data_IF_303346242835
#
_entry.id   IF_303346242835
#
_cell.length_a   1.000
_cell.length_b   1.000
_cell.length_c   1.000
_cell.angle_alpha   90.00
_cell.angle_beta   90.00
_cell.angle_gamma   90.00
#
_symmetry.space_group_name_H-M   'P 1'
#
loop_
_entity.id
_entity.type
_entity.pdbx_description
1 polymer ?
#
# COMPACT_ATOMS: atom_id res chain seq x y z
N UNK A 1 -27.62 1.21 -28.96
CA UNK A 1 -26.31 -0.33 -28.55
C UNK A 1 -24.95 0.54 -28.53
N UNK A 2 -24.06 0.11 -27.91
CA UNK A 2 -22.89 0.49 -27.89
C UNK A 2 -22.45 -0.73 -27.48
N UNK A 3 -20.65 -0.51 -28.40
CA UNK A 3 -19.74 -2.01 -28.38
C UNK A 3 -19.01 -1.29 -27.32
N UNK A 4 -18.63 -1.91 -25.93
CA UNK A 4 -17.77 -2.24 -25.14
C UNK A 4 -16.66 -2.87 -24.90
N UNK A 5 -15.48 -2.53 -25.08
CA UNK A 5 -14.47 -2.87 -25.01
C UNK A 5 -13.60 -3.00 -23.99
N UNK A 6 -13.30 -4.01 -23.40
CA UNK A 6 -12.73 -4.33 -21.68
C UNK A 6 -11.51 -3.81 -21.78
N UNK A 7 -10.83 -3.01 -20.52
CA UNK A 7 -8.95 -3.09 -20.23
C UNK A 7 -8.41 -4.31 -20.48
N UNK A 8 -9.19 -5.19 -20.16
CA UNK A 8 -8.73 -6.77 -20.05
C UNK A 8 -8.69 -7.31 -21.62
N UNK A 9 -7.55 -7.66 -21.89
CA UNK A 9 -7.76 -8.15 -23.51
C UNK A 9 -8.35 -9.79 -23.78
N UNK A 10 -7.89 -10.25 -22.35
CA UNK A 10 -8.55 -11.79 -21.90
C UNK A 10 -10.49 -11.27 -22.22
N UNK A 11 -10.77 -10.43 -21.63
CA UNK A 11 -12.06 -11.02 -21.98
C UNK A 11 -12.67 -10.16 -23.58
N UNK A 12 -14.11 -10.56 -23.49
CA UNK A 12 -14.35 -10.29 -25.46
C UNK A 12 -15.69 -9.07 -25.16
N UNK A 13 -15.14 -8.57 -26.37
CA UNK A 13 -15.80 -7.01 -26.49
C UNK A 13 -17.46 -7.70 -26.21
N UNK A 14 -18.15 -6.04 -25.89
CA UNK A 14 -19.88 -6.72 -25.32
C UNK A 14 -20.28 -5.37 -25.93
N UNK A 15 -21.97 -5.73 -26.37
CA UNK A 15 -23.01 -5.09 -26.16
C UNK A 15 -23.55 -4.96 -25.45
N UNK A 16 -23.56 -3.13 -25.30
CA UNK A 16 -24.34 -2.60 -24.53
C UNK A 16 -25.29 -1.73 -24.35
N UNK A 17 -26.42 -1.93 -23.93
CA UNK A 17 -27.52 -0.50 -23.79
C UNK A 17 -27.01 0.84 -22.98
N UNK A 18 -27.61 1.86 -23.85
CA UNK A 18 -27.08 3.09 -23.09
C UNK A 18 -27.83 4.23 -23.56
N UNK A 19 -28.06 5.04 -22.87
CA UNK A 19 -29.23 6.06 -22.99
C UNK A 19 -28.18 7.25 -23.66
N UNK A 20 -26.86 7.45 -23.20
CA UNK A 20 -26.38 8.54 -23.93
C UNK A 20 -26.77 8.69 -25.35
N UNK A 21 -26.47 9.92 -26.17
CA UNK A 21 -26.80 9.68 -27.04
C UNK A 21 -25.79 10.97 -28.00
N UNK A 22 -24.75 11.45 -27.44
CA UNK A 22 -23.25 11.76 -28.01
C UNK A 22 -22.60 10.91 -28.16
N UNK A 23 -22.29 10.30 -29.80
CA UNK A 23 -21.88 9.36 -30.51
C UNK A 23 -20.24 9.68 -31.14
N UNK A 24 -20.39 11.17 -30.85
CA UNK A 24 -18.96 12.01 -30.94
C UNK A 24 -17.94 11.31 -30.66
N UNK A 25 -17.69 10.44 -29.70
CA UNK A 25 -16.85 10.67 -28.76
C UNK A 25 -17.30 9.39 -27.59
N UNK A 26 -15.57 8.51 -27.74
CA UNK A 26 -15.97 7.57 -26.71
C UNK A 26 -16.22 7.75 -25.22
N UNK A 27 -17.04 7.31 -24.47
CA UNK A 27 -17.33 7.08 -23.03
C UNK A 27 -16.32 5.98 -22.27
N UNK A 28 -16.08 6.13 -21.00
CA UNK A 28 -15.28 5.02 -20.18
C UNK A 28 -16.72 4.41 -19.17
N UNK A 29 -16.86 3.25 -19.16
CA UNK A 29 -17.72 2.84 -18.69
C UNK A 29 -17.64 1.48 -17.37
N UNK A 30 -17.89 1.18 -16.83
CA UNK A 30 -18.42 -0.49 -16.03
C UNK A 30 -19.58 -1.05 -16.53
N UNK A 31 -19.38 -2.29 -16.86
CA UNK A 31 -19.90 -3.13 -17.66
C UNK A 31 -19.81 -4.33 -16.60
N UNK A 32 -20.96 -5.37 -16.02
CA UNK A 32 -21.47 -6.30 -15.25
C UNK A 32 -21.36 -7.54 -16.85
N UNK A 33 -20.35 -8.30 -16.90
CA UNK A 33 -20.45 -8.94 -17.91
C UNK A 33 -22.20 -9.82 -17.82
N UNK A 34 -22.59 -10.34 -18.49
CA UNK A 34 -23.50 -11.66 -18.81
C UNK A 34 -23.23 -12.62 -19.49
N UNK A 35 -23.17 -13.79 -18.86
CA UNK A 35 -22.89 -15.16 -19.62
C UNK A 35 -24.26 -15.35 -20.87
N UNK A 36 -23.66 -15.21 -22.00
CA UNK A 36 -24.85 -15.64 -23.03
C UNK A 36 -24.05 -17.00 -23.49
N UNK A 37 -24.34 -18.38 -23.37
CA UNK A 37 -23.70 -19.38 -24.24
C UNK A 37 -24.53 -19.24 -25.98
N UNK A 38 -24.30 -18.19 -26.66
CA UNK A 38 -24.47 -18.70 -28.13
C UNK A 38 -23.81 -18.90 -29.21
N UNK A 39 -22.73 -19.52 -29.57
CA UNK A 39 -21.42 -19.66 -30.60
C UNK A 39 -21.78 -18.48 -31.24
N UNK A 40 -20.72 -17.16 -31.38
CA UNK A 40 -20.67 -16.57 -32.56
C UNK A 40 -21.45 -14.95 -32.45
N UNK A 41 -21.84 -15.08 -31.42
CA UNK A 41 -22.63 -13.88 -31.05
C UNK A 41 -21.86 -13.11 -30.03
N UNK A 42 -21.35 -11.84 -29.84
CA UNK A 42 -20.60 -10.44 -29.18
C UNK A 42 -21.41 -11.26 -27.73
N UNK A 43 -21.02 -10.82 -26.56
CA UNK A 43 -21.94 -11.19 -25.27
C UNK A 43 -22.73 -9.42 -25.23
N UNK A 44 -23.95 -9.71 -24.26
CA UNK A 44 -23.81 -8.60 -23.75
C UNK A 44 -23.50 -8.29 -22.33
N UNK A 45 -23.68 -6.76 -22.47
CA UNK A 45 -23.58 -6.48 -20.80
C UNK A 45 -24.64 -5.58 -20.49
N UNK A 46 -24.72 -5.30 -19.01
CA UNK A 46 -25.38 -4.45 -18.46
C UNK A 46 -24.28 -3.41 -17.95
N UNK A 47 -24.69 -2.12 -18.40
CA UNK A 47 -23.92 -0.64 -17.71
C UNK A 47 -24.72 -0.57 -16.48
N UNK A 48 -23.22 -0.86 -15.45
CA UNK A 48 -23.00 -0.33 -14.21
C UNK A 48 -23.03 0.71 -13.45
N UNK A 49 -21.82 1.41 -14.53
CA UNK A 49 -21.88 2.98 -14.09
C UNK A 49 -21.42 3.51 -15.60
N UNK A 50 -21.62 4.67 -15.70
CA UNK A 50 -20.86 5.97 -16.82
C UNK A 50 -19.77 6.66 -15.96
N UNK A 51 -18.52 6.76 -16.38
CA UNK A 51 -17.28 7.61 -15.30
C UNK A 51 -17.89 9.02 -16.34
N UNK A 52 -17.37 8.80 -17.96
CA UNK A 52 -17.36 10.55 -18.74
C UNK A 52 -16.52 10.09 -19.28
N UNK A 53 -16.33 11.44 -20.45
CA UNK A 53 -15.73 10.86 -21.94
C UNK A 53 -14.24 10.84 -21.58
N UNK A 54 -13.87 9.70 -22.84
CA UNK A 54 -12.17 8.97 -22.64
C UNK A 54 -11.51 10.66 -22.74
N UNK A 55 -10.90 10.50 -22.15
CA UNK A 55 -9.13 11.99 -21.78
C UNK A 55 -9.64 12.51 -21.33
N UNK A 56 -10.86 12.77 -20.34
CA UNK A 56 -11.40 13.32 -19.19
C UNK A 56 -10.46 12.77 -17.80
N UNK A 57 -9.98 13.82 -17.27
CA UNK A 57 -8.44 13.19 -16.57
C UNK A 57 -9.98 12.67 -14.89
N UNK A 58 -10.47 13.14 -14.69
CA UNK A 58 -11.44 12.62 -13.35
C UNK A 58 -11.77 11.10 -13.96
N UNK A 59 -12.89 11.16 -14.92
CA UNK A 59 -12.96 10.08 -15.27
C UNK A 59 -12.31 8.92 -14.88
N UNK A 60 -11.23 9.16 -16.12
CA UNK A 60 -10.21 8.24 -16.57
C UNK A 60 -9.64 7.70 -15.05
N UNK A 61 -9.41 8.40 -13.79
CA UNK A 61 -8.84 8.23 -12.57
C UNK A 61 -9.48 7.76 -12.21
N UNK A 62 -11.32 7.94 -11.66
CA UNK A 62 -12.71 6.90 -11.17
C UNK A 62 -12.54 5.51 -11.99
N UNK A 63 -12.06 5.53 -13.40
CA UNK A 63 -12.55 3.67 -13.54
C UNK A 63 -11.05 2.92 -13.55
N UNK A 64 -9.77 3.77 -13.41
CA UNK A 64 -8.63 3.19 -13.49
C UNK A 64 -8.79 2.80 -11.17
N UNK A 65 -9.50 3.50 -10.46
CA UNK A 65 -9.57 3.08 -9.62
C UNK A 65 -10.39 1.82 -9.24
N UNK A 66 -11.84 1.65 -9.94
CA UNK A 66 -12.72 0.88 -9.51
C UNK A 66 -11.62 -0.39 -10.70
N UNK A 67 -11.26 -0.58 -11.69
CA UNK A 67 -10.70 -1.37 -12.26
C UNK A 67 -9.16 -1.96 -11.18
N UNK A 68 -8.87 -1.44 -10.66
CA UNK A 68 -7.61 -1.91 -9.75
C UNK A 68 -8.38 -2.22 -8.56
N UNK A 69 -9.17 -1.50 -7.96
CA UNK A 69 -10.03 -1.61 -7.11
C UNK A 69 -11.26 -1.66 -6.81
N UNK A 70 -12.10 -2.90 -7.31
CA UNK A 70 -13.63 -2.47 -7.62
C UNK A 70 -14.10 -3.05 -6.19
N UNK A 71 -15.01 -2.05 -5.77
CA UNK A 71 -16.05 -2.27 -4.57
C UNK A 71 -17.42 -2.24 -4.49
N UNK A 72 -17.70 -3.06 -6.02
CA UNK A 72 -19.37 -3.24 -6.24
C UNK A 72 -19.53 -4.20 -5.22
N UNK A 73 -20.92 -3.63 -4.38
CA UNK A 73 -21.40 -4.77 -3.22
C UNK A 73 -21.18 -4.79 -2.54
N UNK A 74 -20.26 -3.55 -1.77
CA UNK A 74 -19.34 -3.55 -0.63
C UNK A 74 -20.33 -2.82 0.72
N UNK A 75 -20.99 -2.82 1.53
CA UNK A 75 -21.51 -2.50 2.70
C UNK A 75 -20.92 -0.76 3.02
N UNK A 76 -22.17 0.33 2.33
CA UNK A 76 -21.56 1.45 2.59
C UNK A 76 -21.50 2.58 4.17
N UNK A 77 -22.62 2.00 4.30
CA UNK A 77 -23.10 2.16 6.38
C UNK A 77 -22.87 1.13 6.84
N UNK A 78 -21.62 1.53 7.43
CA UNK A 78 -20.66 0.91 8.32
C UNK A 78 -20.58 1.24 9.93
N UNK A 79 -21.23 1.00 10.78
CA UNK A 79 -21.38 1.94 12.00
C UNK A 79 -19.83 1.68 12.90
N UNK A 80 -19.09 2.64 13.75
CA UNK A 80 -18.06 2.61 14.31
C UNK A 80 -18.15 1.92 15.57
N UNK A 81 -17.50 0.22 15.55
CA UNK A 81 -17.94 -0.03 17.28
C UNK A 81 -17.00 0.98 18.07
N UNK A 82 -17.55 0.27 19.49
CA UNK A 82 -16.38 1.42 20.42
C UNK A 82 -16.07 0.18 21.35
N UNK A 83 -14.73 0.01 21.25
CA UNK A 83 -13.59 -0.84 21.82
C UNK A 83 -13.91 -0.81 22.94
N UNK A 84 -13.43 -2.17 24.03
CA UNK A 84 -13.16 -2.45 25.34
C UNK A 84 -12.08 -2.40 25.70
N UNK A 85 -11.94 -1.30 26.86
CA UNK A 85 -10.49 -1.23 27.08
C UNK A 85 -10.34 -1.08 28.35
N UNK A 86 -11.01 -2.14 28.73
CA UNK A 86 -10.53 -2.54 30.56
C UNK A 86 -9.67 -3.21 30.94
N UNK A 87 -8.63 -2.96 31.33
CA UNK A 87 -8.36 -4.15 32.12
C UNK A 87 -6.88 -3.67 31.08
N UNK A 88 -6.79 -2.68 30.38
CA UNK A 88 -5.66 -2.55 29.95
C UNK A 88 -4.22 -1.23 30.26
N UNK A 89 -3.28 -1.48 30.15
CA UNK A 89 -2.13 -0.84 30.70
C UNK A 89 -2.41 0.68 30.42
N UNK A 90 -2.52 1.56 30.76
CA UNK A 90 -2.35 3.20 30.50
C UNK A 90 -1.09 3.86 30.26
N UNK A 91 -0.76 4.19 29.06
CA UNK A 91 0.70 5.00 28.56
C UNK A 91 0.18 6.67 27.92
N UNK A 92 0.65 7.28 29.26
CA UNK A 92 0.54 8.33 28.84
C UNK A 92 1.08 9.47 30.03
N UNK A 93 1.38 10.88 29.78
CA UNK A 93 1.65 11.36 30.76
C UNK A 93 1.68 11.40 32.48
N UNK A 94 0.03 11.05 32.55
CA UNK A 94 -0.23 10.71 33.99
C UNK A 94 0.41 9.32 34.78
N UNK A 95 0.76 8.27 33.74
CA UNK A 95 1.17 7.13 34.21
C UNK A 95 2.82 7.30 34.18
N UNK A 96 3.45 8.57 33.75
CA UNK A 96 4.76 8.68 33.66
C UNK A 96 5.34 8.48 32.21
N UNK A 97 4.76 8.25 31.08
CA UNK A 97 5.46 8.22 29.54
C UNK A 97 4.98 9.40 29.31
N UNK A 98 6.30 9.55 28.22
CA UNK A 98 6.17 10.70 27.13
C UNK A 98 5.91 9.86 25.70
N UNK A 99 4.58 10.30 25.43
CA UNK A 99 4.00 10.00 24.32
C UNK A 99 4.56 10.85 23.24
N UNK A 100 4.12 10.42 21.56
CA UNK A 100 4.66 11.27 20.44
C UNK A 100 4.48 10.46 19.50
N UNK A 101 4.12 10.96 17.84
CA UNK A 101 4.07 9.88 16.75
C UNK A 101 4.78 11.14 15.94
N UNK A 102 5.27 10.97 15.17
CA UNK A 102 5.82 11.74 13.93
C UNK A 102 5.78 11.58 12.70
N UNK A 103 4.96 12.06 12.13
CA UNK A 103 4.28 11.86 10.59
C UNK A 103 4.60 12.96 9.58
N UNK A 104 3.88 13.21 8.05
CA UNK A 104 4.08 14.27 7.32
C UNK A 104 3.04 15.02 8.11
N UNK A 105 3.34 16.57 7.02
CA UNK A 105 2.36 17.36 7.76
C UNK A 105 0.91 16.96 7.48
N UNK A 106 0.03 17.21 8.06
CA UNK A 106 -1.41 17.05 7.88
C UNK A 106 -1.72 15.40 7.93
N UNK A 107 -0.62 14.74 8.13
CA UNK A 107 -1.47 12.99 8.45
C UNK A 107 -2.58 12.98 9.40
N UNK A 108 -3.46 12.15 9.23
CA UNK A 108 -5.00 12.10 10.11
C UNK A 108 -4.98 10.36 10.31
N UNK A 109 -4.03 9.86 9.42
CA UNK A 109 -4.08 8.12 9.70
C UNK A 109 -3.00 7.63 10.82
N UNK A 110 -2.90 8.32 12.00
CA UNK A 110 -1.83 7.89 12.40
C UNK A 110 -1.66 6.54 13.46
N UNK A 111 -0.81 5.40 12.75
CA UNK A 111 -0.82 4.19 13.04
C UNK A 111 -0.04 4.17 14.14
N UNK A 112 1.19 4.71 14.03
CA UNK A 112 2.60 4.34 15.20
C UNK A 112 2.34 5.87 16.18
N UNK A 113 2.91 4.94 17.06
CA UNK A 113 3.31 5.88 18.35
C UNK A 113 4.15 6.07 19.02
N UNK A 114 5.51 6.38 19.41
CA UNK A 114 6.61 6.37 20.12
C UNK A 114 6.24 6.72 21.85
N UNK A 115 6.67 6.10 22.53
CA UNK A 115 6.66 6.51 24.27
C UNK A 115 7.94 6.09 24.73
N UNK A 116 8.39 7.56 25.83
CA UNK A 116 10.03 7.19 26.40
C UNK A 116 8.83 7.18 28.39
N UNK A 117 9.57 6.08 28.97
CA UNK A 117 9.42 5.94 30.41
C UNK A 117 10.95 6.68 30.92
N UNK A 118 11.06 7.66 31.68
CA UNK A 118 12.21 7.96 32.33
C UNK A 118 12.71 7.39 33.62
N UNK A 119 11.87 6.95 34.49
CA UNK A 119 11.59 6.06 35.35
C UNK A 119 12.24 4.76 35.04
N UNK A 120 11.19 3.78 34.01
CA UNK A 120 11.88 2.52 33.71
C UNK A 120 13.10 2.64 33.23
N UNK A 121 13.14 3.65 32.63
CA UNK A 121 13.97 4.15 31.37
C UNK A 121 13.68 2.81 30.15
N UNK A 122 12.77 2.94 29.04
CA UNK A 122 12.23 1.81 28.93
C UNK A 122 11.41 2.86 27.29
N UNK A 123 12.22 2.03 26.05
CA UNK A 123 10.80 2.57 24.91
C UNK A 123 9.86 1.33 24.87
N UNK A 124 8.66 2.28 24.51
CA UNK A 124 7.48 1.52 23.70
C UNK A 124 6.97 1.62 22.05
N UNK A 125 7.08 1.46 21.26
CA UNK A 125 6.18 1.27 20.18
C UNK A 125 5.19 0.96 19.92
N UNK A 126 3.82 1.57 20.21
CA UNK A 126 2.53 1.10 19.76
C UNK A 126 1.78 1.04 18.73
N UNK A 127 1.33 0.47 18.01
CA UNK A 127 0.46 0.34 17.14
C UNK A 127 -0.65 0.07 17.57
N UNK A 128 -1.86 1.35 16.11
CA UNK A 128 -2.98 1.35 16.47
C UNK A 128 -3.78 -0.10 16.36
N UNK A 129 -4.46 -0.42 17.70
CA UNK A 129 -5.11 -1.74 17.60
C UNK A 129 -6.42 -2.02 16.88
N UNK A 130 -6.57 -1.53 15.67
CA UNK A 130 -7.58 -1.57 14.63
C UNK A 130 -8.41 -2.76 14.59
N UNK A 131 -7.76 -3.92 15.00
CA UNK A 131 -8.95 -5.00 15.34
C UNK A 131 -9.62 -4.69 16.30
N UNK A 132 -9.61 -3.95 17.62
CA UNK A 132 -10.46 -3.71 18.44
C UNK A 132 -11.85 -3.22 17.68
N UNK A 133 -12.04 -2.28 16.74
CA UNK A 133 -13.02 -2.02 15.86
C UNK A 133 -13.78 -2.96 15.20
N UNK A 134 -12.57 -3.88 13.94
CA UNK A 134 -12.95 -4.58 13.00
C UNK A 134 -13.45 -6.44 13.78
N UNK A 135 -12.52 -6.72 14.57
CA UNK A 135 -12.68 -8.17 14.69
C UNK A 135 -13.79 -8.98 15.21
N UNK A 136 -14.75 -7.97 15.60
CA UNK A 136 -16.25 -9.19 15.44
C UNK A 136 -17.28 -8.29 14.60
N UNK A 137 -16.75 -7.66 13.39
CA UNK A 137 -17.40 -6.55 12.38
C UNK A 137 -17.40 -7.47 10.66
N UNK A 138 -18.09 -8.36 10.57
CA UNK A 138 -17.73 -9.00 9.16
C UNK A 138 -17.84 -8.11 7.73
N UNK A 139 -18.62 -6.99 8.03
CA UNK A 139 -18.81 -5.99 6.75
C UNK A 139 -17.31 -5.12 6.36
N UNK A 140 -16.54 -4.59 8.05
CA UNK A 140 -15.48 -4.20 7.87
C UNK A 140 -14.71 -5.20 7.84
N UNK A 141 -14.32 -6.08 7.94
CA UNK A 141 -13.59 -7.24 7.87
C UNK A 141 -13.53 -7.46 6.02
N UNK A 142 -14.80 -7.68 5.88
CA UNK A 142 -15.30 -8.23 4.10
C UNK A 142 -14.71 -6.89 3.48
N UNK A 143 -15.12 -5.54 3.96
CA UNK A 143 -14.04 -4.61 2.98
C UNK A 143 -12.80 -4.47 3.27
N UNK A 144 -12.01 -4.26 4.24
CA UNK A 144 -10.81 -4.24 4.77
C UNK A 144 -10.19 -5.63 3.48
N UNK A 145 -10.61 -6.88 3.56
CA UNK A 145 -10.30 -7.78 2.40
C UNK A 145 -10.57 -7.47 1.00
N UNK A 146 -11.16 -6.55 1.23
CA UNK A 146 -11.77 -6.65 -0.52
C UNK A 146 -10.50 -5.90 -0.94
N UNK A 147 -10.37 -4.46 -0.27
CA UNK A 147 -9.74 -3.22 -0.58
C UNK A 147 -8.14 -3.61 -0.47
N UNK A 148 -8.06 -4.80 0.29
CA UNK A 148 -6.58 -5.11 1.05
C UNK A 148 -5.52 -4.03 1.26
N UNK A 149 -5.87 -2.34 1.02
CA UNK A 149 -4.91 -1.68 1.29
C UNK A 149 -5.58 -0.44 0.51
N UNK A 150 -5.05 1.28 1.70
CA UNK A 150 -5.29 2.37 1.07
C UNK A 150 -4.83 2.76 -0.10
N UNK A 151 -5.59 3.15 -1.35
CA UNK A 151 -5.07 3.95 -2.17
C UNK A 151 -5.13 5.38 -2.12
N UNK A 152 -4.16 5.97 -2.72
CA UNK A 152 -3.74 7.09 -2.43
C UNK A 152 -2.88 7.87 -3.54
N UNK A 153 -3.58 9.13 -3.93
CA UNK A 153 -3.93 9.55 -5.17
C UNK A 153 -2.06 10.39 -4.82
N UNK A 154 -1.69 11.23 -6.20
CA UNK A 154 -0.05 11.39 -6.05
C UNK A 154 -0.19 12.89 -5.05
N UNK A 155 -0.90 13.21 -4.45
CA UNK A 155 -0.58 14.36 -3.55
C UNK A 155 -1.04 13.81 -2.16
N UNK A 156 -1.06 12.34 -1.54
CA UNK A 156 -0.78 11.59 -0.93
C UNK A 156 -2.65 11.56 -0.26
N UNK A 157 -3.60 11.93 -1.18
CA UNK A 157 -4.89 11.65 -0.40
C UNK A 157 -5.62 10.59 -0.46
N UNK A 158 -6.15 10.33 0.57
CA UNK A 158 -6.70 8.87 0.23
C UNK A 158 -8.15 8.68 -0.59
N UNK A 159 -8.10 8.18 -1.50
CA UNK A 159 -8.55 8.04 -2.46
C UNK A 159 -9.62 6.74 -2.77
N UNK A 160 -9.19 5.19 -2.07
CA UNK A 160 -10.11 4.56 -1.87
C UNK A 160 -9.56 3.82 -0.60
N UNK A 161 -10.15 4.37 0.86
CA UNK A 161 -9.50 3.93 1.97
C UNK A 161 -9.76 2.77 2.20
N UNK A 162 -8.87 1.76 2.72
CA UNK A 162 -9.16 0.61 3.25
C UNK A 162 -10.15 0.26 4.65
N UNK A 163 -10.26 1.58 5.46
CA UNK A 163 -11.39 1.68 6.45
C UNK A 163 -12.19 2.71 6.03
N UNK A 164 -13.74 2.83 6.30
CA UNK A 164 -14.18 3.80 6.74
C UNK A 164 -13.34 5.56 7.33
N UNK A 165 -13.14 6.53 6.74
CA UNK A 165 -12.75 7.45 7.57
C UNK A 165 -12.58 7.86 9.31
N UNK A 166 -14.07 7.98 9.44
CA UNK A 166 -14.76 7.61 11.08
C UNK A 166 -13.81 6.70 11.66
N UNK A 167 -13.62 5.59 11.25
CA UNK A 167 -12.54 4.63 12.08
C UNK A 167 -11.05 4.92 11.32
N UNK A 168 -10.54 5.45 10.58
CA UNK A 168 -9.27 5.48 10.10
C UNK A 168 -8.43 6.79 10.25
N UNK A 169 -8.89 7.69 10.11
CA UNK A 169 -9.24 9.16 10.22
C UNK A 169 -9.43 10.10 11.94
N UNK A 170 -10.13 9.19 12.76
CA UNK A 170 -10.65 9.60 13.92
C UNK A 170 -10.91 8.57 15.34
N UNK A 171 -11.18 7.07 15.01
CA UNK A 171 -11.34 6.53 16.22
C UNK A 171 -10.20 5.59 16.41
N UNK A 172 -9.82 5.29 15.31
CA UNK A 172 -8.37 4.59 15.85
C UNK A 172 -7.20 5.07 15.41
N UNK A 173 -6.99 5.98 14.93
CA UNK A 173 -5.79 6.90 14.18
C UNK A 173 -5.31 7.16 16.22
N UNK A 174 -4.04 7.04 16.37
CA UNK A 174 -3.57 7.55 17.27
C UNK A 174 -3.34 8.91 17.21
N UNK A 175 -4.12 10.04 17.33
CA UNK A 175 -4.47 11.51 17.01
C UNK A 175 -3.65 12.06 18.67
N UNK A 176 -3.09 13.24 18.85
CA UNK A 176 -3.07 13.61 20.09
C UNK A 176 -4.46 14.47 20.24
N UNK A 177 -4.38 14.35 22.04
CA UNK A 177 -5.43 14.73 22.75
C UNK A 177 -6.00 13.91 24.08
N UNK A 178 -7.16 14.55 24.80
CA UNK A 178 -7.24 13.89 25.62
C UNK A 178 -8.03 12.69 25.72
N UNK A 179 -8.51 11.95 24.02
CA UNK A 179 -9.29 10.70 24.14
C UNK A 179 -7.99 9.72 24.12
N UNK A 180 -8.28 8.65 24.88
CA UNK A 180 -7.83 7.16 24.82
C UNK A 180 -7.64 6.22 23.98
N UNK A 181 -6.88 5.48 23.10
CA UNK A 181 -7.28 4.77 22.00
C UNK A 181 -6.38 3.45 22.64
N UNK A 182 -7.10 2.27 21.79
CA UNK A 182 -6.63 1.00 22.04
C UNK A 182 -5.09 0.52 21.43
N UNK A 183 -4.05 0.40 21.73
CA UNK A 183 -2.56 0.08 21.16
C UNK A 183 -2.85 -1.57 21.07
N UNK A 184 -1.47 -2.45 20.50
CA UNK A 184 -0.75 -2.46 20.34
C UNK A 184 1.08 -2.32 20.49
N UNK A 185 1.47 -2.70 21.54
CA UNK A 185 2.51 -2.22 22.16
C UNK A 185 3.42 -3.48 22.45
N UNK A 186 4.26 -2.95 21.63
CA UNK A 186 5.94 -3.55 22.25
C UNK A 186 7.13 -2.48 22.65
N UNK A 187 7.12 -3.19 23.73
CA UNK A 187 8.24 -2.39 25.18
C UNK A 187 10.06 -2.87 24.98
N UNK A 188 10.50 -2.06 24.52
CA UNK A 188 11.83 -2.34 24.26
C UNK A 188 12.45 -1.33 25.47
N UNK A 189 14.19 -2.02 26.26
CA UNK A 189 15.07 -1.48 26.22
C UNK A 189 15.78 0.00 25.99
N UNK A 190 16.44 0.53 26.61
CA UNK A 190 17.34 2.01 25.90
C UNK A 190 17.80 1.69 24.45
N UNK A 191 18.07 0.52 24.24
CA UNK A 191 18.93 0.04 23.03
C UNK A 191 17.88 -0.45 21.80
N UNK A 192 16.44 -0.03 22.07
CA UNK A 192 15.58 -0.75 21.46
C UNK A 192 15.27 -2.22 21.24
N UNK A 193 15.93 -2.90 21.80
CA UNK A 193 16.05 -4.36 22.20
C UNK A 193 14.39 -4.53 22.99
N UNK A 194 13.58 -5.58 21.88
CA UNK A 194 12.23 -5.77 22.79
C UNK A 194 12.76 -7.14 24.30
N UNK A 195 12.07 -6.45 25.28
CA UNK A 195 12.15 -7.08 26.52
C UNK A 195 11.68 -8.21 26.66
N UNK A 196 11.57 -9.06 27.27
CA UNK A 196 10.93 -10.28 28.06
C UNK A 196 9.41 -9.87 28.44
N UNK A 197 8.67 -10.70 27.57
CA UNK A 197 7.24 -10.38 27.69
C UNK A 197 7.09 -9.08 27.37
N UNK A 198 7.99 -8.39 26.27
CA UNK A 198 7.58 -7.08 26.35
C UNK A 198 5.90 -6.50 25.40
N UNK A 199 5.67 -8.03 25.03
CA UNK A 199 3.59 -7.39 24.24
C UNK A 199 3.01 -6.97 25.30
N UNK A 200 2.29 -6.05 24.99
CA UNK A 200 0.59 -5.94 25.43
C UNK A 200 -0.24 -5.10 24.59
N UNK A 201 -1.66 -5.07 25.11
CA UNK A 201 -2.54 -4.41 24.42
C UNK A 201 -2.48 -3.26 25.42
N UNK A 202 -2.82 -2.04 25.30
CA UNK A 202 -2.37 -1.13 25.27
C UNK A 202 -3.72 0.37 25.65
N UNK A 203 -3.70 1.04 26.09
CA UNK A 203 -4.46 2.14 26.46
C UNK A 203 -3.47 3.52 26.27
N UNK A 204 -3.97 4.16 25.23
CA UNK A 204 -2.44 5.01 24.93
C UNK A 204 -3.50 6.63 25.11
N UNK A 205 -2.70 7.39 25.43
CA UNK A 205 -2.84 9.22 25.71
C UNK A 205 -1.75 9.70 24.63
N UNK A 206 -1.82 10.50 23.30
CA UNK A 206 -1.07 10.89 22.50
C UNK A 206 -1.09 12.43 22.77
N UNK A 207 -0.25 12.68 23.85
CA UNK A 207 0.41 14.11 24.13
C UNK A 207 1.02 14.96 23.27
N UNK A 208 1.81 14.68 22.20
CA UNK A 208 2.81 15.42 21.73
C UNK A 208 2.68 14.32 20.07
N UNK A 209 2.89 15.66 18.89
CA UNK A 209 2.40 15.30 18.03
C UNK A 209 4.42 16.37 17.21
N UNK A 210 4.51 15.69 16.16
CA UNK A 210 5.61 16.16 15.58
C UNK A 210 5.76 16.05 13.98
N UNK A 211 6.01 16.82 12.85
CA UNK A 211 6.59 16.39 11.60
C UNK A 211 8.14 16.01 11.96
N UNK A 212 8.07 15.36 10.69
CA UNK A 212 9.47 14.91 10.64
C UNK A 212 10.69 16.20 10.90
N UNK A 213 10.42 18.03 10.59
CA UNK A 213 11.26 18.62 10.82
C UNK A 213 11.61 19.24 11.89
N UNK A 214 10.01 18.76 12.85
CA UNK A 214 10.00 19.44 13.84
C UNK A 214 10.29 18.33 15.06
N UNK A 215 10.56 16.86 14.97
CA UNK A 215 10.93 16.20 15.43
C UNK A 215 12.58 16.17 16.24
N UNK A 216 13.45 16.97 15.56
CA UNK A 216 14.56 17.37 16.02
C UNK A 216 14.63 18.55 17.30
N UNK A 217 13.30 18.65 17.91
CA UNK A 217 13.01 18.87 19.36
C UNK A 217 13.19 18.23 20.59
N UNK A 218 13.34 16.81 20.05
CA UNK A 218 12.72 15.82 20.97
C UNK A 218 14.43 15.28 21.43
N UNK A 219 15.18 15.66 20.34
CA UNK A 219 16.79 15.03 20.95
C UNK A 219 17.16 16.18 22.34
N UNK A 220 16.10 17.00 22.67
CA UNK A 220 17.27 17.43 23.71
C UNK A 220 16.40 16.87 25.19
N UNK A 221 15.20 16.43 25.17
CA UNK A 221 14.52 15.95 26.22
C UNK A 221 14.53 14.35 25.95
N UNK A 222 14.50 13.62 25.51
CA UNK A 222 14.99 12.25 25.13
C UNK A 222 16.26 11.50 24.99
N UNK A 223 16.45 10.45 25.30
CA UNK A 223 17.55 9.93 25.12
C UNK A 223 17.30 9.21 23.09
N UNK A 224 17.82 10.29 22.75
CA UNK A 224 18.37 9.92 21.40
C UNK A 224 19.52 11.15 20.68
N UNK A 225 20.39 10.04 20.05
CA UNK A 225 21.64 10.46 19.61
C UNK A 225 21.01 12.28 18.80
N UNK A 226 22.03 13.11 18.85
CA UNK A 226 22.13 14.48 18.20
C UNK A 226 22.37 14.39 16.71
N UNK A 227 22.67 13.02 15.96
CA UNK A 227 22.86 13.55 14.34
C UNK A 227 21.67 12.18 14.18
N UNK A 228 20.57 11.92 14.96
CA UNK A 228 19.24 11.30 14.57
C UNK A 228 18.55 12.20 13.55
N UNK A 229 19.03 11.09 11.88
CA UNK A 229 17.64 11.55 10.91
C UNK A 229 16.40 10.70 11.37
N UNK A 230 15.13 11.52 11.47
CA UNK A 230 13.64 11.07 11.72
C UNK A 230 13.23 10.14 11.28
N UNK A 231 13.57 10.19 9.87
CA UNK A 231 12.79 9.04 8.28
C UNK A 231 13.33 7.66 8.87
N UNK A 232 14.51 7.91 8.93
CA UNK A 232 15.41 6.60 9.28
C UNK A 232 15.67 6.24 10.66
N UNK A 233 15.15 7.06 11.84
CA UNK A 233 14.35 6.64 12.91
C UNK A 233 13.11 5.90 13.16
N UNK A 234 12.37 6.45 12.60
CA UNK A 234 11.48 5.68 12.81
C UNK A 234 11.02 4.60 11.82
N UNK A 235 11.43 4.86 10.80
CA UNK A 235 12.17 3.71 10.25
C UNK A 235 12.44 2.38 10.45
N UNK A 236 13.69 2.56 11.63
CA UNK A 236 14.39 1.26 11.91
C UNK A 236 13.13 0.82 13.14
N UNK A 237 12.46 1.70 13.96
CA UNK A 237 11.50 1.17 14.92
C UNK A 237 10.62 0.35 14.26
N UNK A 238 9.75 0.86 13.16
CA UNK A 238 8.79 -0.08 12.29
C UNK A 238 9.47 -1.25 11.80
N UNK A 239 10.65 -1.50 11.36
CA UNK A 239 11.65 -2.37 11.20
C UNK A 239 11.46 -3.68 12.64
N UNK A 240 11.86 -2.64 13.48
CA UNK A 240 12.30 -3.65 15.10
C UNK A 240 10.88 -4.46 15.61
N UNK A 241 9.57 -3.62 15.14
CA UNK A 241 8.21 -3.76 15.67
C UNK A 241 8.26 -5.05 14.72
N UNK A 242 7.88 -4.78 13.25
CA UNK A 242 7.91 -5.83 12.29
C UNK A 242 8.61 -7.10 12.15
N UNK A 243 9.60 -7.12 12.72
CA UNK A 243 10.52 -8.22 12.68
C UNK A 243 10.25 -8.56 14.24
N UNK A 244 9.90 -8.29 15.26
CA UNK A 244 9.81 -8.82 16.94
C UNK A 244 8.35 -9.79 16.62
N UNK A 245 7.15 -8.75 15.90
CA UNK A 245 5.77 -9.19 15.45
C UNK A 245 6.30 -10.69 14.75
N UNK A 246 6.78 -10.77 13.62
CA UNK A 246 7.22 -12.05 12.86
C UNK A 246 7.96 -12.92 13.70
N UNK A 247 8.69 -13.00 14.62
CA UNK A 247 9.08 -13.78 15.15
C UNK A 247 8.14 -14.85 16.04
N UNK A 248 6.97 -13.49 17.02
CA UNK A 248 6.13 -14.62 17.68
C UNK A 248 5.28 -15.33 16.61
N UNK A 249 4.71 -14.48 15.45
CA UNK A 249 3.91 -15.36 14.46
C UNK A 249 4.52 -16.42 14.08
N UNK A 250 5.58 -16.64 13.67
CA UNK A 250 6.44 -17.94 13.06
C UNK A 250 6.85 -18.46 14.53
N UNK A 251 6.46 -18.38 15.42
CA UNK A 251 7.07 -19.57 16.60
C UNK A 251 5.72 -20.26 16.82
N UNK A 252 4.79 -19.16 16.79
CA UNK A 252 3.05 -19.84 17.11
C UNK A 252 2.63 -20.73 15.62
N UNK A 253 3.10 -20.65 14.59
CA UNK A 253 2.81 -20.70 13.03
C UNK A 253 1.53 -20.24 12.71
N UNK A 254 1.05 -18.88 12.71
CA UNK A 254 0.15 -18.38 12.38
C UNK A 254 0.01 -16.68 11.45
N UNK A 255 -1.05 -16.46 10.77
CA UNK A 255 -0.36 -15.11 10.06
C UNK A 255 0.91 -15.72 8.75
N UNK A 256 0.86 -14.21 8.39
CA UNK A 256 1.28 -13.88 6.86
C UNK A 256 2.95 -13.43 7.43
N UNK A 257 4.09 -14.02 6.71
CA UNK A 257 5.31 -13.49 6.61
C UNK A 257 5.52 -12.39 5.14
N UNK A 258 6.33 -11.64 5.13
CA UNK A 258 6.91 -11.35 4.26
C UNK A 258 8.53 -11.43 3.49
N UNK A 259 8.34 -12.08 2.76
CA UNK A 259 9.62 -12.42 2.53
C UNK A 259 10.46 -11.79 0.63
N UNK A 260 11.22 -11.67 0.76
CA UNK A 260 12.19 -11.89 -0.80
C UNK A 260 13.45 -12.50 -0.70
N UNK A 261 13.64 -13.14 -2.10
CA UNK A 261 14.83 -13.49 -1.97
C UNK A 261 15.77 -12.72 -2.30
N UNK A 262 17.28 -13.20 -2.18
CA UNK A 262 18.56 -12.51 -2.63
C UNK A 262 18.42 -12.43 -3.95
N UNK A 263 19.13 -11.29 -4.46
CA UNK A 263 18.82 -10.72 -5.91
C UNK A 263 20.19 -11.57 -6.51
N UNK A 264 20.17 -11.93 -7.66
CA UNK A 264 21.02 -12.85 -8.04
C UNK A 264 22.24 -11.87 -8.67
N UNK A 265 23.47 -11.68 -8.08
CA UNK A 265 24.60 -11.37 -8.15
C UNK A 265 24.84 -11.10 -9.82
N UNK A 266 24.73 -12.28 -10.51
CA UNK A 266 25.19 -11.96 -12.16
C UNK A 266 24.37 -10.73 -12.46
N UNK A 267 22.98 -10.98 -12.04
CA UNK A 267 21.64 -9.90 -12.24
C UNK A 267 22.27 -8.44 -12.34
N UNK A 268 22.13 -8.92 -10.95
CA UNK A 268 22.73 -6.87 -10.45
C UNK A 268 24.26 -6.25 -11.21
N UNK A 269 25.33 -7.54 -11.44
CA UNK A 269 26.24 -6.66 -11.79
C UNK A 269 25.78 -6.51 -13.86
N UNK A 270 24.65 -7.36 -14.58
CA UNK A 270 24.49 -6.86 -15.54
C UNK A 270 23.76 -5.48 -15.66
N UNK A 271 22.65 -5.49 -14.35
CA UNK A 271 22.55 -3.80 -14.50
C UNK A 271 22.95 -2.71 -14.14
N UNK A 272 23.65 -3.05 -13.47
CA UNK A 272 24.67 -1.81 -13.33
C UNK A 272 25.64 -1.23 -14.07
N UNK A 273 25.65 -2.18 -15.09
CA UNK A 273 26.75 -2.01 -16.60
C UNK A 273 25.52 -0.80 -17.30
N UNK A 274 24.22 -0.73 -17.14
CA UNK A 274 23.53 -0.47 -18.19
C UNK A 274 23.31 0.71 -17.31
N UNK A 275 22.70 1.30 -16.09
CA UNK A 275 22.63 2.10 -15.21
C UNK A 275 22.87 1.94 -13.61
N UNK A 276 23.18 2.91 -12.77
CA UNK A 276 22.96 2.76 -11.24
C UNK A 276 22.04 2.42 -10.84
N UNK A 277 20.82 3.26 -11.55
CA UNK A 277 19.75 3.43 -10.68
C UNK A 277 18.84 2.09 -10.76
N UNK A 278 19.27 1.34 -12.15
CA UNK A 278 18.72 0.10 -12.52
C UNK A 278 19.07 -1.17 -11.92
N UNK A 279 19.46 -0.98 -10.94
CA UNK A 279 20.15 -2.10 -9.59
C UNK A 279 19.34 -3.02 -9.05
N UNK A 280 18.34 -1.84 -8.92
CA UNK A 280 16.74 -2.39 -7.84
C UNK A 280 15.85 -3.22 -9.13
N UNK A 281 16.51 -3.43 -10.36
CA UNK A 281 15.38 -4.71 -11.40
C UNK A 281 16.16 -5.94 -11.32
N UNK A 282 17.12 -5.86 -10.28
CA UNK A 282 17.73 -7.45 -10.05
C UNK A 282 17.05 -8.27 -9.03
N UNK A 283 16.17 -7.31 -7.85
CA UNK A 283 15.17 -7.33 -6.60
C UNK A 283 14.18 -8.42 -7.37
N UNK A 284 13.56 -9.66 -6.92
CA UNK A 284 12.29 -9.76 -7.10
C UNK A 284 11.81 -9.32 -5.91
N UNK A 285 10.35 -9.28 -6.91
CA UNK A 285 9.15 -8.32 -5.30
C UNK A 285 9.22 -9.14 -4.35
N UNK A 286 9.00 -8.67 -3.19
CA UNK A 286 8.67 -9.22 -1.73
C UNK A 286 7.44 -9.95 -1.99
N UNK A 287 6.96 -10.79 -1.41
CA UNK A 287 5.67 -11.28 -1.68
C UNK A 287 5.52 -11.75 -0.16
N UNK A 288 4.00 -11.57 0.08
CA UNK A 288 3.82 -12.38 1.96
C UNK A 288 3.50 -13.92 1.62
N UNK A 289 3.59 -14.43 2.24
CA UNK A 289 3.85 -16.13 2.55
C UNK A 289 3.87 -16.66 3.77
N UNK A 290 2.62 -17.80 4.21
CA UNK A 290 2.44 -18.23 5.38
C UNK A 290 3.42 -18.24 6.24
N UNK A 291 3.22 -18.04 7.98
CA UNK A 291 4.50 -17.79 8.79
C UNK A 291 5.45 -19.12 8.72
N UNK A 292 4.72 -20.24 7.99
CA UNK A 292 5.94 -21.66 8.47
C UNK A 292 6.61 -21.54 7.20
N UNK A 293 6.82 -20.48 6.16
CA UNK A 293 7.89 -20.35 5.87
C UNK A 293 9.38 -20.01 6.11
N UNK A 294 10.00 -20.75 5.62
CA UNK A 294 11.96 -20.96 6.17
C UNK A 294 12.35 -19.12 5.29
N UNK A 295 11.73 -18.62 4.55
CA UNK A 295 12.42 -17.94 3.33
C UNK A 295 12.29 -16.14 4.82
N UNK A 296 13.60 -15.99 4.79
CA UNK A 296 13.76 -14.55 5.16
C UNK A 296 13.53 -13.16 4.39
N UNK A 297 13.88 -11.94 4.42
CA UNK A 297 14.04 -10.44 3.20
C UNK A 297 15.31 -10.35 3.20
N UNK A 298 15.97 -10.90 2.03
CA UNK A 298 17.12 -10.72 1.84
C UNK A 298 17.48 -8.83 1.96
N UNK A 299 16.26 -8.10 1.17
CA UNK A 299 17.09 -6.35 1.36
C UNK A 299 16.74 -5.95 2.43
N UNK A 300 16.17 -6.39 3.36
CA UNK A 300 16.25 -6.25 4.86
C UNK A 300 17.70 -6.57 6.10
N UNK A 301 18.46 -7.73 5.32
CA UNK A 301 19.15 -8.25 6.47
C UNK A 301 18.50 -9.45 7.30
N UNK A 302 16.74 -9.99 7.51
CA UNK A 302 16.70 -10.15 8.45
C UNK A 302 16.18 -12.13 8.30
N UNK A 303 15.85 -12.67 9.04
CA UNK A 303 15.57 -14.14 8.90
C UNK A 303 13.93 -14.20 9.10
N UNK A 304 13.33 -13.11 9.56
CA UNK A 304 12.04 -13.50 9.39
C UNK A 304 11.18 -11.76 9.37
N UNK A 305 10.19 -11.46 8.68
CA UNK A 305 9.46 -10.25 8.61
C UNK A 305 8.00 -10.08 8.22
N UNK A 306 7.38 -9.70 8.63
CA UNK A 306 5.94 -9.06 8.44
C UNK A 306 5.59 -7.77 8.15
N UNK A 307 4.52 -7.55 7.99
CA UNK A 307 4.07 -5.82 8.30
C UNK A 307 3.22 -6.17 9.24
N UNK A 308 2.92 -5.43 10.28
CA UNK A 308 2.66 -5.08 11.50
C UNK A 308 2.05 -3.87 11.84
N UNK A 309 2.56 -3.00 11.43
CA UNK A 309 2.82 -1.22 11.92
C UNK A 309 2.56 -0.17 11.15
N UNK A 310 1.11 -0.92 10.28
CA UNK A 310 0.27 -0.02 9.56
C UNK A 310 -1.15 -0.68 9.56
N UNK A 311 -2.12 -1.17 10.73
CA UNK A 311 -3.38 -1.52 10.16
C UNK A 311 -4.30 -0.74 9.89
N UNK A 312 -4.10 0.84 9.80
CA UNK A 312 -5.47 1.63 9.34
C UNK A 312 -5.05 1.79 7.81
N UNK A 313 -4.00 1.72 7.05
CA UNK A 313 -4.23 1.27 5.97
C UNK A 313 -3.39 -0.22 4.89
N UNK A 314 -3.54 -0.79 5.71
CA UNK A 314 -2.63 -2.03 5.03
C UNK A 314 -3.42 -3.49 6.11
N UNK A 315 -4.13 -4.31 4.68
CA UNK A 315 -5.20 -5.45 5.29
C UNK A 315 -4.05 -6.74 5.99
N UNK A 316 -3.08 -6.75 5.08
CA UNK A 316 -1.66 -7.79 5.85
C UNK A 316 -1.25 -7.65 7.24
N UNK A 317 -1.36 -5.74 7.63
CA UNK A 317 -1.15 -5.38 9.24
C UNK A 317 -2.43 -6.22 10.22
N UNK A 318 -3.27 -5.49 9.80
CA UNK A 318 -4.74 -5.72 10.33
C UNK A 318 -5.04 -7.99 10.33
N UNK A 319 -4.56 -8.12 9.63
CA UNK A 319 -4.49 -9.57 9.44
C UNK A 319 -3.71 -10.46 10.63
N UNK A 320 -2.28 -9.86 10.60
CA UNK A 320 -1.27 -10.29 11.55
C UNK A 320 -1.85 -10.12 13.15
N UNK A 321 -1.87 -8.90 13.30
CA UNK A 321 -2.36 -8.00 14.59
C UNK A 321 -3.78 -8.87 15.11
N UNK A 322 -4.36 -10.21 14.30
CA UNK A 322 -5.28 -10.45 14.85
C UNK A 322 -4.64 -11.66 15.56
N UNK A 323 -3.72 -12.14 14.94
CA UNK A 323 -3.20 -13.46 15.78
C UNK A 323 -2.23 -12.78 16.85
N UNK A 324 -1.52 -11.71 16.51
CA UNK A 324 -0.79 -11.20 18.02
C UNK A 324 -1.04 -10.85 18.68
N UNK A 325 -2.72 -10.53 18.92
CA UNK A 325 -3.49 -10.02 20.17
C UNK A 325 -3.90 -11.47 20.61
N UNK A 326 -4.38 -12.49 20.14
CA UNK A 326 -4.82 -13.94 20.27
C UNK A 326 -3.57 -14.57 21.14
N UNK A 327 -1.97 -13.97 20.51
CA UNK A 327 -1.22 -14.37 21.84
C UNK A 327 -0.85 -13.83 22.41
N UNK A 328 -0.87 -12.71 22.66
CA UNK A 328 -0.85 -11.86 23.88
C UNK A 328 -1.52 -12.10 24.66
N UNK A 329 -2.90 -12.39 24.54
CA UNK A 329 -3.79 -12.66 25.41
C UNK A 329 -4.25 -14.45 26.01
N UNK A 330 -3.21 -15.50 25.31
CA UNK A 330 -2.91 -16.27 25.55
C UNK A 330 -4.13 -17.54 24.77
N UNK A 331 -5.34 -16.55 24.31
CA UNK A 331 -6.23 -17.70 23.77
C UNK A 331 -6.31 -18.27 22.93
N UNK A 332 -6.76 -19.26 22.61
CA UNK A 332 -6.79 -20.54 21.57
C UNK A 332 -6.86 -19.68 19.87
N UNK A 333 -5.71 -20.18 19.14
CA UNK A 333 -5.73 -20.06 18.20
C UNK A 333 -6.46 -21.42 17.60
N UNK A 334 -7.88 -21.00 16.82
CA UNK A 334 -8.09 -22.14 15.48
C UNK A 334 -6.92 -22.25 14.69
N UNK A 335 -7.38 -23.20 14.10
CA UNK A 335 -6.66 -24.15 12.62
C UNK A 335 -7.22 -23.23 11.81
N UNK A 336 -6.74 -21.93 11.78
CA UNK A 336 -7.40 -20.98 10.36
C UNK A 336 -6.29 -21.57 9.38
N UNK A 337 -6.64 -22.29 8.62
CA UNK A 337 -5.64 -22.15 7.52
C UNK A 337 -6.20 -22.11 6.29
N UNK A 338 -6.85 -20.16 6.14
CA UNK A 338 -7.02 -19.91 4.82
C UNK A 338 -5.75 -18.82 4.32
N UNK A 339 -5.34 -19.58 3.06
CA UNK A 339 -4.01 -18.95 2.36
C UNK A 339 -4.51 -17.54 1.93
N UNK A 340 -4.74 -16.76 2.90
CA UNK A 340 -4.57 -14.96 1.99
C UNK A 340 -3.46 -14.22 1.14
N UNK A 341 -2.68 -15.20 1.40
CA UNK A 341 -1.49 -14.60 1.14
C UNK A 341 -1.17 -14.33 -0.46
N UNK A 342 -2.06 -14.99 -1.49
CA UNK A 342 -2.18 -14.77 -2.53
C UNK A 342 -2.73 -13.53 -3.22
N UNK A 343 -3.99 -13.57 -2.12
CA UNK A 343 -5.22 -12.49 -1.91
C UNK A 343 -4.16 -11.27 -1.67
N UNK A 344 -3.62 -10.83 -0.84
CA UNK A 344 -2.40 -9.88 -0.05
C UNK A 344 -1.50 -9.54 -1.48
N UNK A 345 -1.09 -10.64 -2.11
CA UNK A 345 -0.34 -10.14 -3.18
C UNK A 345 -0.48 -10.13 -4.20
N UNK A 346 -1.48 -10.42 -4.66
CA UNK A 346 -2.70 -9.26 -5.89
C UNK A 346 -3.09 -8.00 -5.50
N UNK A 347 -3.29 -7.34 -4.44
CA UNK A 347 -3.75 -6.86 -3.83
C UNK A 347 -2.44 -5.59 -3.96
N UNK A 348 -1.54 -5.85 -3.55
CA UNK A 348 -0.11 -5.24 -3.30
C UNK A 348 0.01 -4.93 -4.62
N UNK A 349 -0.09 -5.80 -6.06
CA UNK A 349 0.18 -5.56 -6.74
C UNK A 349 -0.65 -4.41 -8.28
N UNK A 350 -2.03 -4.99 -7.30
CA UNK A 350 -2.76 -4.01 -7.56
C UNK A 350 -2.46 -2.53 -7.62
N UNK A 351 -2.25 -2.00 -6.38
CA UNK A 351 -1.71 -0.73 -5.67
C UNK A 351 -0.71 -0.58 -6.47
N UNK A 352 0.25 -1.19 -6.80
CA UNK A 352 1.26 -0.96 -7.51
C UNK A 352 1.04 -0.53 -9.34
N UNK A 353 0.23 -1.26 -9.49
CA UNK A 353 0.08 -0.77 -10.62
C UNK A 353 -0.84 0.31 -10.85
N UNK A 354 -1.41 0.58 -10.02
CA UNK A 354 -2.67 1.64 -10.17
C UNK A 354 -1.84 3.12 -10.01
N UNK A 355 -0.91 3.38 -8.83
CA UNK A 355 0.38 4.49 -9.06
C UNK A 355 0.98 4.54 -9.55
N UNK A 356 1.02 3.68 -10.73
CA UNK A 356 2.15 3.33 -11.84
C UNK A 356 1.10 4.43 -13.03
N UNK A 357 -0.02 3.83 -13.48
CA UNK A 357 -0.70 3.95 -14.71
C UNK A 357 -1.46 5.63 -13.84
N UNK A 358 -1.53 6.07 -12.74
CA UNK A 358 -2.22 7.36 -12.10
C UNK A 358 -1.03 8.24 -12.71
N UNK A 359 0.13 8.02 -12.57
CA UNK A 359 1.44 8.61 -12.85
C UNK A 359 1.50 9.03 -14.20
N UNK A 360 1.40 7.75 -14.72
CA UNK A 360 1.24 8.10 -16.39
C UNK A 360 0.12 9.31 -17.23
N UNK A 361 -0.92 9.03 -16.73
CA UNK A 361 -2.13 9.60 -16.74
C UNK A 361 -2.34 11.39 -16.28
N UNK A 362 -1.32 11.52 -14.94
CA UNK A 362 -0.53 12.98 -15.19
C UNK A 362 0.40 13.29 -15.89
N UNK A 363 1.62 12.59 -16.02
CA UNK A 363 2.52 12.96 -16.45
C UNK A 363 2.42 13.06 -18.10
N UNK A 364 1.60 12.60 -18.99
CA UNK A 364 1.29 12.72 -20.34
C UNK A 364 0.46 13.01 -20.54
N UNK A 365 -0.72 14.20 -20.56
CA UNK A 365 -1.61 14.60 -20.62
C UNK A 365 -2.00 14.70 -22.08
N UNK A 366 -3.30 14.46 -22.62
CA UNK A 366 -4.16 14.61 -23.93
C UNK A 366 -3.96 14.97 -24.50
N UNK A 367 -3.24 15.01 -25.91
CA UNK A 367 -3.24 15.58 -26.61
C UNK A 367 -1.81 16.59 -26.48
N UNK A 368 -0.59 16.51 -25.59
CA UNK A 368 0.57 16.81 -25.58
C UNK A 368 1.28 15.63 -26.02
N UNK A 369 2.73 16.20 -26.78
CA UNK A 369 3.97 15.96 -26.78
C UNK A 369 4.68 15.99 -26.13
N UNK A 370 5.55 15.15 -25.36
CA UNK A 370 6.50 15.34 -24.71
C UNK A 370 7.89 14.64 -25.43
N UNK A 371 8.71 15.65 -24.53
CA UNK A 371 10.39 14.89 -25.29
C UNK A 371 10.86 14.38 -23.86
N UNK A 372 11.51 13.62 -23.84
CA UNK A 372 12.04 12.80 -22.90
C UNK A 372 13.68 12.03 -23.01
N UNK A 373 14.51 12.32 -22.20
CA UNK A 373 15.42 11.66 -22.13
C UNK A 373 15.62 10.59 -21.39
N UNK A 374 16.23 9.18 -22.03
CA UNK A 374 16.31 8.00 -21.91
C UNK A 374 17.21 7.62 -22.01
N UNK A 375 17.91 6.13 -21.33
CA UNK A 375 18.54 5.23 -21.35
C UNK A 375 18.36 3.84 -21.77
N UNK A 376 19.09 3.44 -22.88
CA UNK A 376 18.65 2.26 -23.69
C UNK A 376 19.00 1.00 -23.28
N UNK A 377 18.28 -0.14 -23.34
CA UNK A 377 18.37 -1.40 -22.77
C UNK A 377 19.14 -2.10 -23.27
N UNK A 378 19.50 -3.55 -23.00
CA UNK A 378 19.59 -4.29 -23.88
C UNK A 378 18.73 -5.24 -24.60
N UNK A 379 17.37 -4.64 -24.53
CA UNK A 379 16.15 -5.07 -25.37
C UNK A 379 15.42 -3.68 -25.19
N UNK A 380 15.33 -4.17 -26.94
CA UNK A 380 15.17 -3.10 -27.95
C UNK A 380 13.67 -2.59 -27.79
N UNK A 381 13.01 -3.46 -27.30
CA UNK A 381 11.53 -2.91 -26.71
C UNK A 381 11.12 -1.95 -25.27
N UNK A 382 12.47 -1.94 -24.68
CA UNK A 382 12.01 -0.83 -23.24
C UNK A 382 13.19 -0.13 -23.24
N UNK A 383 12.85 1.13 -22.51
CA UNK A 383 14.14 2.30 -22.07
C UNK A 383 13.53 2.50 -20.83
N UNK A 384 14.68 3.21 -20.03
CA UNK A 384 14.89 3.32 -18.81
C UNK A 384 14.83 4.83 -19.05
N UNK A 385 13.18 5.53 -18.57
CA UNK A 385 13.44 7.09 -17.89
C UNK A 385 14.08 7.77 -17.20
N UNK A 386 15.49 8.49 -16.75
CA UNK A 386 15.93 8.70 -15.76
C UNK A 386 14.46 9.74 -14.45
N UNK A 387 14.57 10.60 -15.55
CA UNK A 387 13.60 11.59 -14.91
C UNK A 387 11.89 11.42 -13.86
N UNK A 388 11.66 10.08 -15.16
CA UNK A 388 10.56 9.34 -14.35
C UNK A 388 10.54 8.40 -13.32
N UNK A 389 11.91 7.79 -13.26
CA UNK A 389 12.28 6.26 -12.66
C UNK A 389 11.61 5.08 -12.71
N UNK A 390 11.45 5.74 -14.32
CA UNK A 390 9.83 4.17 -14.37
C UNK A 390 10.89 3.48 -16.22
N UNK A 391 10.53 2.17 -16.05
CA UNK A 391 10.65 1.55 -17.63
C UNK A 391 9.60 1.88 -18.54
N UNK A 392 9.40 2.05 -19.96
CA UNK A 392 8.90 2.64 -20.98
C UNK A 392 9.12 1.54 -22.12
N UNK A 393 7.74 1.20 -22.38
CA UNK A 393 7.75 -0.04 -24.11
C UNK A 393 7.51 1.13 -25.36
N UNK A 394 8.74 0.86 -25.35
CA UNK A 394 8.87 1.59 -27.22
C UNK A 394 8.44 0.60 -27.97
N UNK A 395 7.86 1.08 -29.28
CA UNK A 395 7.03 0.44 -30.16
C UNK A 395 7.56 0.84 -31.78
N UNK A 396 9.00 1.34 -31.70
CA UNK A 396 9.47 0.93 -32.87
C UNK A 396 10.74 0.84 -32.11
N UNK A 397 11.78 -0.11 -33.00
CA UNK A 397 13.07 -0.70 -32.58
C UNK A 397 14.05 0.60 -33.29
N UNK A 398 14.36 1.31 -32.64
CA UNK A 398 15.64 1.86 -32.95
C UNK A 398 17.01 1.57 -31.97
N UNK A 399 18.18 1.56 -32.34
CA UNK A 399 19.14 0.80 -32.01
C UNK A 399 19.96 1.56 -31.20
N UNK A 400 19.83 1.93 -30.34
CA UNK A 400 20.81 2.23 -29.54
C UNK A 400 21.41 1.18 -28.65
N UNK A 401 22.68 1.28 -28.19
CA UNK A 401 23.37 0.12 -27.09
C UNK A 401 23.04 0.52 -26.16
N UNK A 402 23.08 -0.41 -24.85
CA UNK A 402 22.24 -0.78 -24.50
C UNK A 402 23.68 0.46 -23.56
N UNK A 403 22.94 1.42 -22.34
CA UNK A 403 23.34 2.20 -20.86
C UNK A 403 23.60 3.60 -22.27
N UNK A 404 23.63 3.72 -23.28
CA UNK A 404 23.79 4.92 -24.22
C UNK A 404 22.23 5.66 -24.15
N UNK A 405 22.92 7.22 -24.12
CA UNK A 405 21.61 8.11 -23.91
C UNK A 405 20.92 8.07 -24.74
N UNK A 406 19.72 8.46 -25.36
CA UNK A 406 18.96 9.16 -26.30
C UNK A 406 17.51 10.10 -26.17
N UNK A 407 16.77 9.87 -27.03
CA UNK A 407 15.70 10.73 -26.92
C UNK A 407 14.63 10.19 -27.49
N UNK A 408 13.27 10.29 -26.66
CA UNK A 408 12.08 9.61 -27.27
C UNK A 408 11.06 10.85 -27.31
N UNK A 409 10.41 11.12 -28.11
CA UNK A 409 9.31 11.78 -28.56
C UNK A 409 8.01 10.60 -27.37
N UNK A 410 7.24 11.09 -26.60
CA UNK A 410 5.68 10.27 -26.13
C UNK A 410 4.69 11.25 -26.24
N UNK A 411 3.86 10.63 -27.46
CA UNK A 411 2.20 11.85 -27.05
C UNK A 411 1.31 10.86 -26.49
N UNK A 412 -0.19 11.28 -25.70
CA UNK A 412 -1.17 10.86 -25.83
C UNK A 412 -2.06 10.93 -26.68
N UNK A 413 -2.40 10.34 -27.61
CA UNK A 413 -3.67 9.84 -28.61
C UNK A 413 -5.13 9.58 -27.73
N UNK A 414 -6.36 10.69 -28.12
CA UNK A 414 -7.60 10.72 -27.51
C UNK A 414 -8.19 9.95 -27.94
N UNK A 415 -7.80 9.28 -29.66
CA UNK A 415 -8.63 8.27 -29.92
C UNK A 415 -8.34 6.95 -29.42
N UNK A 416 -7.25 6.48 -29.08
CA UNK A 416 -7.02 5.22 -28.75
C UNK A 416 -7.86 4.50 -26.59
N UNK A 417 -8.04 3.67 -27.20
CA UNK A 417 -9.29 2.93 -26.27
C UNK A 417 -9.04 2.92 -24.94
N UNK A 418 -7.70 2.47 -24.43
CA UNK A 418 -7.35 2.48 -23.34
C UNK A 418 -6.30 3.28 -23.32
N UNK A 419 -6.21 3.99 -21.91
CA UNK A 419 -4.65 4.43 -21.90
C UNK A 419 -3.28 4.51 -21.93
N UNK A 420 -3.41 2.94 -21.50
CA UNK A 420 -1.81 2.52 -22.52
C UNK A 420 -1.87 2.24 -23.38
N UNK A 421 -2.66 2.66 -24.21
CA UNK A 421 -2.31 2.52 -25.91
C UNK A 421 -2.65 3.74 -26.54
N UNK A 422 -3.11 4.88 -25.84
CA UNK A 422 -2.56 6.01 -26.14
C UNK A 422 -1.26 6.70 -25.77
N UNK A 423 -0.48 6.15 -24.75
CA UNK A 423 0.62 6.48 -24.96
C UNK A 423 1.56 5.97 -25.97
N UNK A 424 1.70 6.43 -26.66
CA UNK A 424 2.73 6.34 -28.31
C UNK A 424 3.87 6.98 -28.34
N UNK A 425 4.96 6.13 -28.50
CA UNK A 425 6.39 6.45 -28.48
C UNK A 425 6.97 6.72 -29.59
N UNK A 426 7.98 7.31 -30.38
CA UNK A 426 8.79 7.38 -31.21
C UNK A 426 9.73 8.08 -31.51
N UNK A 427 10.44 7.12 -31.30
CA UNK A 427 12.82 8.09 -31.15
C UNK A 427 12.54 8.84 -32.63
N UNK A 428 13.59 10.08 -31.57
CA UNK A 428 14.01 10.99 -32.67
C UNK A 428 15.28 10.47 -33.24
#
# INVERSE_FOLDING_TARGET
MYLFVPYDPELPDMIVGCSERDVTRNQIACVSAYENKDKGVKPRGNLVKLYGRVGDKAAETAALLDYYCPVFGLPKDIGVPEPDLTGRPVLSADTGWITFHVDPPGCRDVDDVIAWSPTERRWAITIADVDAFVGSNEALLQRCRTIGQTFYDLEGRAVRPMLPAAISEEAASLLPGPRIRPGVTLFCDEDWRPVEKGWALTAIRVDRTHTYDSATALISELPIPATTDFHDWIAQRMICYNTAAASLLKEAGVGVLRCQSVADADAVAAWRLIHQDLVHMANEAATYVPSVSAYGHAGLGVDSYCHASSPLRRYADLYNQRFLKMIIMGSRIADCMDSVADNLNQRCKAGRCWTRDLTFLELVPVGKTLTLEIVWLSDTSRVWVPAWRRLLRVRNNTDGAAGCKGTIKIFCDPTKRNWKQRIMTVCI
#
